data_IF_664203110366
#
_entry.id   IF_664203110366
#
_cell.length_a   1.000
_cell.length_b   1.000
_cell.length_c   1.000
_cell.angle_alpha   90.00
_cell.angle_beta   90.00
_cell.angle_gamma   90.00
#
_symmetry.space_group_name_H-M   'P 1'
#
loop_
_entity.id
_entity.type
_entity.pdbx_description
1 polymer ?
#
# COMPACT_ATOMS: atom_id res chain seq x y z
N UNK A 1 -1.99 -8.71 33.44
CA UNK A 1 -2.52 -10.41 32.97
C UNK A 1 -3.43 -9.92 32.39
N UNK A 2 -4.53 -9.47 31.26
CA UNK A 2 -5.78 -9.39 30.93
C UNK A 2 -6.24 -10.60 30.27
N UNK A 3 -6.88 -11.80 30.34
CA UNK A 3 -7.69 -12.58 29.84
C UNK A 3 -8.96 -12.24 29.28
N UNK A 4 -9.21 -12.55 27.47
CA UNK A 4 -9.80 -11.98 26.54
C UNK A 4 -10.63 -13.44 26.41
N UNK A 5 -12.09 -14.21 26.85
CA UNK A 5 -12.84 -14.77 26.45
C UNK A 5 -13.18 -14.87 25.17
N UNK A 6 -12.84 -15.78 24.45
CA UNK A 6 -12.96 -16.55 23.22
C UNK A 6 -14.46 -16.67 23.20
N UNK A 7 -16.10 -15.98 22.48
CA UNK A 7 -16.43 -16.44 22.19
C UNK A 7 -16.94 -17.53 21.05
N UNK A 8 -16.76 -18.64 21.05
CA UNK A 8 -17.11 -19.28 19.38
C UNK A 8 -18.54 -20.29 20.04
N UNK A 9 -19.28 -19.63 19.13
CA UNK A 9 -20.60 -19.57 18.51
C UNK A 9 -20.42 -20.97 17.73
N UNK A 10 -21.56 -21.92 18.34
CA UNK A 10 -21.46 -22.93 17.48
C UNK A 10 -22.25 -23.15 16.02
N UNK A 11 -21.96 -24.18 15.74
CA UNK A 11 -22.17 -25.05 14.29
C UNK A 11 -23.31 -25.55 14.51
N UNK A 12 -24.47 -25.81 14.21
CA UNK A 12 -25.71 -26.42 14.36
C UNK A 12 -26.26 -26.88 12.77
N UNK A 13 -26.23 -27.26 12.28
CA UNK A 13 -26.66 -27.89 10.84
C UNK A 13 -27.82 -28.12 10.64
N UNK A 14 -29.04 -27.35 9.89
CA UNK A 14 -29.67 -27.79 9.10
C UNK A 14 -29.96 -28.27 8.03
N UNK A 15 -29.62 -29.77 7.59
CA UNK A 15 -29.63 -29.98 6.48
C UNK A 15 -31.54 -30.41 6.06
N UNK A 16 -31.61 -29.22 5.01
CA UNK A 16 -32.95 -29.86 4.31
C UNK A 16 -32.60 -30.39 3.31
N UNK A 17 -33.43 -31.62 2.95
CA UNK A 17 -33.20 -32.07 1.70
C UNK A 17 -34.20 -32.04 0.53
N UNK A 18 -33.98 -30.68 0.33
CA UNK A 18 -34.99 -30.12 -1.03
C UNK A 18 -35.48 -31.18 -2.06
N UNK A 19 -36.43 -31.64 -2.36
CA UNK A 19 -36.65 -32.30 -3.28
C UNK A 19 -36.41 -31.42 -4.85
N UNK A 20 -35.49 -31.78 -5.74
CA UNK A 20 -35.06 -31.55 -6.81
C UNK A 20 -36.55 -31.00 -8.20
N UNK A 21 -35.94 -29.62 -8.27
CA UNK A 21 -36.91 -29.13 -9.95
C UNK A 21 -35.91 -28.84 -10.01
N UNK A 22 -35.47 -29.69 -11.58
CA UNK A 22 -34.49 -28.87 -12.68
C UNK A 22 -34.92 -27.83 -13.02
N UNK A 23 -33.48 -27.00 -12.57
CA UNK A 23 -33.88 -25.54 -13.54
C UNK A 23 -33.61 -25.79 -14.61
N UNK A 24 -34.52 -25.17 -15.71
CA UNK A 24 -34.41 -25.03 -17.17
C UNK A 24 -33.03 -23.81 -17.45
N UNK A 25 -32.88 -24.79 -18.44
CA UNK A 25 -31.26 -24.20 -19.42
C UNK A 25 -30.68 -23.10 -18.70
N UNK A 26 -29.70 -23.01 -18.26
CA UNK A 26 -29.10 -21.72 -18.14
C UNK A 26 -28.74 -20.94 -19.69
N UNK A 27 -29.20 -19.20 -19.77
CA UNK A 27 -29.27 -18.64 -21.02
C UNK A 27 -27.55 -18.56 -21.24
N UNK A 28 -27.07 -18.42 -22.50
CA UNK A 28 -25.84 -18.30 -22.71
C UNK A 28 -25.04 -17.79 -22.34
N UNK A 29 -23.94 -18.08 -21.23
CA UNK A 29 -22.81 -17.18 -20.88
C UNK A 29 -22.84 -15.91 -22.03
N UNK A 30 -22.94 -14.24 -21.74
CA UNK A 30 -22.52 -13.35 -22.56
C UNK A 30 -21.01 -13.42 -22.48
N UNK A 31 -20.83 -13.30 -23.69
CA UNK A 31 -19.33 -13.32 -24.22
C UNK A 31 -18.40 -12.22 -23.65
N UNK A 32 -17.49 -12.38 -22.48
CA UNK A 32 -16.78 -12.00 -21.70
C UNK A 32 -16.14 -10.59 -22.73
N UNK A 33 -16.48 -9.04 -22.48
CA UNK A 33 -15.85 -7.65 -23.16
C UNK A 33 -14.22 -8.25 -22.97
N UNK A 34 -14.18 -7.28 -24.13
CA UNK A 34 -12.40 -7.44 -23.99
C UNK A 34 -12.06 -6.92 -23.05
N UNK A 35 -10.85 -7.32 -22.25
CA UNK A 35 -10.02 -7.40 -21.16
C UNK A 35 -9.97 -5.56 -20.62
N UNK A 36 -10.89 -5.07 -20.51
CA UNK A 36 -11.12 -3.36 -20.06
C UNK A 36 -9.55 -3.43 -18.76
N UNK A 37 -8.76 -2.34 -19.18
CA UNK A 37 -7.65 -1.54 -18.07
C UNK A 37 -8.89 -0.95 -16.99
N UNK A 38 -8.53 -1.14 -15.79
CA UNK A 38 -9.39 -0.61 -14.77
C UNK A 38 -8.65 0.28 -14.20
N UNK A 39 -9.18 1.53 -14.35
CA UNK A 39 -8.35 2.95 -13.64
C UNK A 39 -9.46 3.10 -12.50
N UNK A 40 -9.18 3.39 -11.36
CA UNK A 40 -9.48 3.66 -9.84
C UNK A 40 -8.95 5.09 -9.55
N UNK A 41 -9.43 6.25 -9.67
CA UNK A 41 -9.12 6.95 -8.97
C UNK A 41 -9.37 6.97 -7.07
N UNK A 42 -8.51 7.27 -6.79
CA UNK A 42 -8.84 6.96 -5.03
C UNK A 42 -8.35 8.72 -4.16
N UNK A 43 -9.44 9.53 -3.68
CA UNK A 43 -9.23 10.29 -2.87
C UNK A 43 -8.46 9.88 -1.61
N UNK A 44 -7.68 10.70 -1.09
CA UNK A 44 -6.96 10.07 0.36
C UNK A 44 -7.53 11.68 0.94
N UNK A 45 -7.99 11.15 2.53
CA UNK A 45 -8.19 12.47 3.63
C UNK A 45 -7.94 11.71 4.52
N UNK A 46 -7.30 12.06 5.75
CA UNK A 46 -6.88 11.48 6.78
C UNK A 46 -6.72 12.24 7.61
N UNK A 47 -6.63 12.32 9.12
CA UNK A 47 -6.30 13.10 10.35
C UNK A 47 -5.04 12.59 11.12
N UNK A 48 -3.77 12.97 11.61
CA UNK A 48 -3.10 12.53 12.16
C UNK A 48 -3.13 13.34 13.41
N UNK A 49 -2.79 12.66 14.51
CA UNK A 49 -2.63 13.68 16.31
C UNK A 49 -1.28 14.63 15.86
N UNK A 50 0.04 14.06 15.14
CA UNK A 50 1.04 14.73 14.92
C UNK A 50 0.72 16.01 14.04
N UNK A 51 0.38 15.90 12.56
CA UNK A 51 0.63 16.83 11.72
C UNK A 51 -0.94 17.25 10.86
N UNK A 52 -1.83 16.90 11.73
CA UNK A 52 -3.28 17.54 11.51
C UNK A 52 -3.86 16.56 10.21
N UNK A 53 -5.29 17.62 9.21
CA UNK A 53 -5.61 17.15 8.58
C UNK A 53 -4.44 16.89 7.29
N UNK A 54 -4.67 15.50 6.65
CA UNK A 54 -4.41 14.82 5.31
C UNK A 54 -5.24 14.87 4.36
N UNK A 55 -4.68 15.50 3.44
CA UNK A 55 -5.92 15.25 1.94
C UNK A 55 -4.81 15.31 1.04
N UNK A 56 -4.39 14.51 -0.47
CA UNK A 56 -4.16 13.73 -1.54
C UNK A 56 -4.61 13.09 -2.47
N UNK A 57 -4.70 12.55 -3.27
CA UNK A 57 -5.25 11.72 -4.71
C UNK A 57 -3.97 10.60 -4.71
N UNK A 58 -4.47 9.38 -5.15
CA UNK A 58 -4.33 7.89 -5.17
C UNK A 58 -4.82 7.58 -6.83
N UNK A 59 -4.15 6.75 -7.87
CA UNK A 59 -4.79 6.12 -8.33
C UNK A 59 -4.50 4.96 -8.96
N UNK A 60 -4.72 3.85 -8.85
CA UNK A 60 -4.54 2.73 -8.97
C UNK A 60 -5.09 2.00 -10.79
N UNK A 61 -4.27 1.74 -11.25
CA UNK A 61 -4.00 0.87 -12.39
C UNK A 61 -4.41 -0.94 -12.66
N UNK A 62 -4.79 -1.60 -13.42
CA UNK A 62 -5.08 -2.83 -12.95
C UNK A 62 -5.43 -3.15 -14.60
N UNK A 63 -4.62 -4.32 -14.75
CA UNK A 63 -5.09 -5.01 -16.08
C UNK A 63 -4.36 -6.19 -16.85
N UNK A 64 -4.30 -6.55 -17.46
CA UNK A 64 -3.43 -7.47 -18.26
C UNK A 64 -2.68 -7.13 -19.47
N UNK A 65 -1.54 -7.48 -19.30
CA UNK A 65 -0.72 -6.64 -20.57
C UNK A 65 -0.45 -8.33 -21.63
N UNK A 66 -1.57 -7.80 -22.52
CA UNK A 66 -1.53 -8.84 -24.02
C UNK A 66 -3.07 -9.92 -24.11
N UNK A 67 -3.05 -10.07 -24.89
CA UNK A 67 -4.50 -10.98 -24.97
C UNK A 67 -4.67 -11.95 -24.68
N UNK A 68 -3.59 -12.99 -23.08
CA UNK A 68 -3.48 -14.02 -22.63
C UNK A 68 -4.56 -14.15 -22.11
N UNK A 69 -5.35 -14.80 -21.47
CA UNK A 69 -6.47 -15.26 -20.58
C UNK A 69 -5.01 -15.60 -19.11
N UNK A 70 -4.11 -16.37 -19.22
CA UNK A 70 -3.67 -17.09 -18.10
C UNK A 70 -2.93 -16.09 -17.18
N UNK A 71 -2.30 -15.19 -18.06
CA UNK A 71 -1.65 -14.10 -17.21
C UNK A 71 -2.43 -13.81 -16.14
N UNK A 72 -1.20 -13.64 -15.13
CA UNK A 72 -1.83 -12.64 -13.67
C UNK A 72 -1.97 -11.02 -14.20
N UNK A 73 -3.02 -10.62 -13.14
CA UNK A 73 -3.19 -8.94 -13.89
C UNK A 73 -2.15 -8.18 -13.07
N UNK A 74 -1.39 -7.46 -13.68
CA UNK A 74 -0.27 -6.08 -13.48
C UNK A 74 -1.30 -4.98 -12.92
N UNK A 75 -0.34 -4.69 -11.85
CA UNK A 75 -0.70 -3.57 -11.04
C UNK A 75 0.12 -2.19 -10.54
N UNK A 76 -0.84 -1.27 -10.68
CA UNK A 76 0.44 0.06 -10.54
C UNK A 76 -0.92 1.05 -9.97
N UNK A 77 0.29 1.53 -8.70
CA UNK A 77 -0.41 2.67 -7.95
C UNK A 77 0.49 3.89 -7.76
N UNK A 78 -0.34 5.01 -8.20
CA UNK A 78 0.34 5.97 -7.80
C UNK A 78 -0.25 6.86 -6.82
N UNK A 79 0.46 7.42 -5.91
CA UNK A 79 -0.72 8.49 -4.42
C UNK A 79 0.35 8.84 -4.36
N UNK A 80 -0.17 10.64 -4.03
CA UNK A 80 0.14 11.84 -3.21
C UNK A 80 -0.60 12.21 -2.40
N UNK A 81 0.00 12.45 -1.09
CA UNK A 81 -0.63 13.52 0.19
C UNK A 81 0.04 14.08 0.43
N UNK A 82 -0.40 14.95 1.18
CA UNK A 82 0.34 16.00 2.23
C UNK A 82 -0.57 16.26 3.28
N UNK A 83 0.03 16.69 4.02
CA UNK A 83 -0.91 17.93 5.64
C UNK A 83 -0.66 18.85 5.97
N UNK A 84 -1.46 19.44 6.96
CA UNK A 84 -1.05 20.46 7.33
C UNK A 84 0.14 21.35 7.68
N UNK A 85 1.29 19.95 8.52
CA UNK A 85 2.22 20.80 8.98
C UNK A 85 3.19 19.73 7.60
N UNK A 86 2.87 20.10 6.79
CA UNK A 86 3.82 20.09 5.40
C UNK A 86 4.26 19.02 5.63
N UNK A 87 4.31 17.48 5.81
CA UNK A 87 4.86 16.63 5.64
C UNK A 87 3.81 15.99 4.27
N UNK A 88 5.08 15.35 3.76
CA UNK A 88 3.81 14.03 2.36
C UNK A 88 4.47 13.05 1.81
N UNK A 89 3.70 12.49 1.29
CA UNK A 89 4.32 11.44 0.49
C UNK A 89 3.65 11.33 -1.30
N UNK A 90 5.47 11.19 -1.85
CA UNK A 90 4.69 10.91 -3.79
C UNK A 90 4.95 9.50 -3.35
N UNK A 91 4.61 8.55 -4.10
CA UNK A 91 4.64 6.90 -4.12
C UNK A 91 3.91 6.32 -5.43
N UNK A 92 5.10 5.74 -5.72
CA UNK A 92 4.54 4.75 -7.27
C UNK A 92 5.22 3.50 -7.05
N UNK A 93 4.25 2.15 -7.15
CA UNK A 93 4.04 1.21 -6.57
C UNK A 93 3.69 0.39 -7.60
N UNK A 94 4.83 -0.77 -8.26
CA UNK A 94 3.84 -0.97 -9.52
C UNK A 94 4.09 -2.81 -9.58
N UNK A 95 3.83 -3.75 -10.32
CA UNK A 95 3.60 -5.09 -10.06
C UNK A 95 2.97 -5.91 -11.73
N UNK A 96 4.14 -5.69 -12.53
CA UNK A 96 4.27 -5.78 -13.84
C UNK A 96 4.58 -7.16 -14.34
N UNK A 97 3.04 -7.80 -15.57
CA UNK A 97 3.59 -9.39 -15.62
C UNK A 97 3.65 -9.41 -17.06
N UNK A 98 4.95 -10.06 -18.01
CA UNK A 98 4.55 -9.78 -18.89
C UNK A 98 4.04 -11.33 -19.58
N UNK A 99 3.12 -11.13 -20.71
CA UNK A 99 2.60 -12.25 -21.72
C UNK A 99 3.16 -13.77 -21.48
N UNK A 100 2.50 -14.57 -20.60
CA UNK A 100 2.85 -15.49 -20.27
C UNK A 100 3.95 -15.94 -19.31
N UNK A 101 3.57 -14.93 -18.32
CA UNK A 101 4.41 -14.78 -17.24
C UNK A 101 6.15 -15.04 -17.26
N UNK A 102 6.96 -14.66 -18.31
CA UNK A 102 7.86 -14.75 -18.66
C UNK A 102 8.44 -14.33 -17.81
N UNK A 103 8.49 -12.59 -17.73
CA UNK A 103 9.35 -12.01 -16.43
C UNK A 103 7.93 -10.76 -15.86
N UNK A 104 8.41 -10.90 -14.46
CA UNK A 104 8.07 -10.31 -13.21
C UNK A 104 8.68 -9.36 -12.88
N UNK A 105 8.31 -7.91 -13.26
CA UNK A 105 8.93 -7.02 -12.93
C UNK A 105 8.09 -6.25 -11.66
N UNK A 106 8.83 -5.96 -10.59
CA UNK A 106 8.14 -5.38 -9.43
C UNK A 106 8.84 -4.25 -8.24
N UNK A 107 7.97 -3.28 -7.93
CA UNK A 107 9.03 -2.27 -7.30
C UNK A 107 8.01 -0.77 -6.51
N UNK A 108 8.58 -0.03 -6.24
CA UNK A 108 8.49 1.04 -5.47
C UNK A 108 9.40 2.00 -6.22
N UNK A 109 8.85 3.18 -5.58
CA UNK A 109 9.77 5.11 -6.02
C UNK A 109 9.00 5.33 -5.07
N UNK A 110 9.71 6.00 -3.90
CA UNK A 110 8.93 6.66 -2.49
C UNK A 110 9.33 7.88 -2.65
N UNK A 111 9.02 9.30 -1.86
CA UNK A 111 9.81 10.00 -1.59
C UNK A 111 8.81 10.79 -0.41
N UNK A 112 9.24 10.79 1.10
CA UNK A 112 8.44 11.53 1.92
C UNK A 112 9.19 12.48 2.56
N UNK A 113 8.71 13.29 3.13
CA UNK A 113 8.78 14.40 4.02
C UNK A 113 8.64 14.05 5.35
N UNK A 114 9.25 14.06 6.40
CA UNK A 114 8.56 13.73 7.70
C UNK A 114 9.36 14.23 8.48
N UNK A 115 8.85 14.66 9.47
CA UNK A 115 9.30 15.24 10.59
C UNK A 115 9.23 14.62 11.97
N UNK A 116 10.53 14.52 12.72
CA UNK A 116 10.62 13.17 13.88
C UNK A 116 10.32 14.64 15.24
N UNK A 117 9.45 14.09 16.06
CA UNK A 117 9.69 14.89 17.38
C UNK A 117 10.03 14.17 18.35
N UNK A 118 11.14 15.08 19.03
CA UNK A 118 12.23 14.00 19.68
C UNK A 118 12.23 15.38 21.46
N UNK A 119 11.77 14.37 22.68
CA UNK A 119 11.56 14.86 23.64
C UNK A 119 13.14 14.69 24.72
N UNK A 120 14.02 15.66 24.84
CA UNK A 120 15.16 15.48 25.15
C UNK A 120 15.43 14.46 26.39
N UNK A 121 16.59 13.75 26.64
CA UNK A 121 16.95 13.08 27.77
C UNK A 121 17.45 13.32 29.10
N UNK A 122 17.21 13.98 30.39
CA UNK A 122 17.21 14.43 31.23
C UNK A 122 16.32 14.83 32.35
N UNK A 123 16.59 14.76 33.36
CA UNK A 123 15.72 14.79 34.91
C UNK A 123 15.82 16.09 35.03
N UNK A 124 16.19 16.82 34.54
CA UNK A 124 15.97 18.40 34.32
C UNK A 124 15.33 19.36 32.74
N UNK A 125 14.64 18.26 32.55
CA UNK A 125 13.65 18.82 31.53
C UNK A 125 12.94 19.54 31.84
N UNK A 126 12.64 20.67 31.09
CA UNK A 126 11.22 22.10 31.89
C UNK A 126 10.00 21.31 31.27
N UNK A 127 9.05 20.88 32.89
CA UNK A 127 7.75 20.90 32.73
C UNK A 127 7.70 20.92 31.17
N UNK A 128 7.15 19.38 30.89
CA UNK A 128 6.37 19.64 29.09
C UNK A 128 5.52 20.86 28.85
N UNK A 129 6.13 21.88 28.43
CA UNK A 129 5.69 23.02 27.79
C UNK A 129 5.45 22.95 26.31
N UNK A 130 4.57 22.91 25.71
CA UNK A 130 4.14 22.94 24.49
C UNK A 130 4.89 23.94 23.47
N UNK A 131 6.10 25.12 24.28
CA UNK A 131 7.07 25.31 23.40
C UNK A 131 8.39 24.67 23.51
N UNK A 132 8.93 23.90 24.35
CA UNK A 132 9.89 23.41 24.45
C UNK A 132 9.99 21.64 23.51
N UNK A 133 9.28 21.68 22.18
CA UNK A 133 9.91 20.62 21.74
C UNK A 133 10.85 20.40 20.67
N UNK A 134 11.77 19.69 20.72
CA UNK A 134 12.66 19.58 19.63
C UNK A 134 12.53 19.14 18.45
N UNK A 135 12.45 19.48 17.29
CA UNK A 135 12.18 18.60 16.18
C UNK A 135 13.31 18.48 15.04
N UNK A 136 13.49 17.15 14.24
CA UNK A 136 13.92 16.74 13.21
C UNK A 136 13.28 16.62 12.02
N UNK A 137 13.03 17.69 10.79
CA UNK A 137 12.81 17.49 9.73
C UNK A 137 13.92 16.71 8.95
N UNK A 138 13.66 15.70 7.66
CA UNK A 138 14.04 15.03 6.69
C UNK A 138 13.80 14.77 5.72
N UNK A 139 13.45 14.79 4.57
CA UNK A 139 13.51 13.68 3.48
C UNK A 139 14.00 12.37 3.16
N UNK A 140 13.18 11.73 3.00
CA UNK A 140 13.72 10.35 2.63
C UNK A 140 13.17 9.76 1.02
N UNK A 141 14.68 9.59 0.29
CA UNK A 141 13.89 8.83 -0.70
C UNK A 141 14.25 7.21 -1.33
N UNK A 142 13.19 6.36 -1.64
CA UNK A 142 13.16 5.04 -1.36
C UNK A 142 13.55 4.87 -2.78
N UNK A 143 14.37 3.81 -3.43
CA UNK A 143 13.73 2.99 -5.01
C UNK A 143 14.42 1.75 -4.94
N UNK A 144 13.13 0.28 -4.80
CA UNK A 144 13.04 -0.77 -4.64
C UNK A 144 12.88 -1.25 -6.20
N UNK A 145 13.49 -2.10 -6.84
CA UNK A 145 13.27 -2.30 -7.55
C UNK A 145 13.36 -4.01 -8.28
N UNK A 146 12.52 -4.71 -7.99
CA UNK A 146 12.96 -6.23 -8.50
C UNK A 146 12.50 -6.65 -9.99
N UNK A 147 13.48 -7.51 -10.88
CA UNK A 147 12.93 -7.98 -12.12
C UNK A 147 13.56 -9.79 -11.84
N UNK A 148 12.74 -10.22 -12.26
CA UNK A 148 12.84 -11.63 -12.38
C UNK A 148 12.45 -12.59 -13.58
N UNK A 149 12.58 -13.62 -13.82
CA UNK A 149 12.34 -14.33 -14.92
C UNK A 149 12.23 -15.38 -14.51
N UNK A 150 10.74 -16.10 -15.08
CA UNK A 150 10.17 -17.29 -14.97
C UNK A 150 11.46 -18.39 -15.38
N UNK A 151 11.63 -19.42 -14.24
CA UNK A 151 12.51 -20.86 -14.32
C UNK A 151 11.59 -21.76 -14.71
N UNK A 152 9.76 -21.93 -13.87
CA UNK A 152 9.12 -23.44 -13.60
C UNK A 152 7.77 -22.43 -13.37
N UNK A 153 7.07 -23.18 -13.21
CA UNK A 153 5.39 -23.15 -13.17
C UNK A 153 5.81 -22.56 -12.09
N UNK A 154 4.97 -21.00 -12.00
CA UNK A 154 4.66 -20.42 -10.42
C UNK A 154 6.08 -19.86 -9.61
N UNK A 155 6.83 -20.09 -10.57
CA UNK A 155 8.53 -19.97 -9.87
C UNK A 155 9.56 -19.46 -10.99
N UNK A 156 10.33 -17.61 -10.08
CA UNK A 156 10.72 -16.92 -10.35
C UNK A 156 12.35 -16.83 -10.01
N UNK A 157 12.78 -16.26 -10.56
CA UNK A 157 14.78 -16.03 -10.39
C UNK A 157 14.94 -14.69 -10.39
N UNK A 158 15.21 -13.40 -10.02
CA UNK A 158 15.95 -12.54 -10.33
C UNK A 158 16.67 -12.03 -9.10
N UNK A 159 17.14 -10.71 -9.86
CA UNK A 159 17.58 -9.39 -8.98
C UNK A 159 16.77 -8.77 -8.53
N UNK A 160 16.93 -8.18 -7.25
CA UNK A 160 16.57 -6.65 -6.78
C UNK A 160 17.85 -5.75 -6.16
N UNK A 161 17.38 -4.31 -6.38
CA UNK A 161 18.18 -3.46 -6.09
C UNK A 161 16.87 -2.27 -5.13
N UNK A 162 17.88 -2.27 -3.80
CA UNK A 162 17.17 -1.59 -3.43
C UNK A 162 18.21 -0.47 -2.70
N UNK A 163 17.66 0.85 -2.89
CA UNK A 163 18.35 2.01 -2.04
C UNK A 163 17.70 2.93 -1.09
N UNK A 164 17.74 3.34 -0.52
CA UNK A 164 17.13 4.29 0.56
C UNK A 164 18.12 5.40 1.20
N UNK A 165 17.99 6.76 0.53
CA UNK A 165 18.85 7.82 0.75
C UNK A 165 17.57 8.87 1.88
N UNK A 166 18.84 9.10 2.70
CA UNK A 166 17.78 10.40 3.86
C UNK A 166 18.34 11.65 3.66
N UNK A 167 18.85 12.51 3.20
CA UNK A 167 18.98 13.48 2.93
C UNK A 167 17.82 15.01 3.36
N UNK A 168 18.43 16.15 3.18
CA UNK A 168 18.15 17.54 3.60
C UNK A 168 17.80 17.44 5.25
N UNK A 169 18.73 16.92 6.45
CA UNK A 169 18.46 16.70 7.68
C UNK A 169 18.54 18.10 8.24
N UNK A 170 17.54 18.69 8.62
CA UNK A 170 17.36 19.80 9.42
C UNK A 170 17.26 19.75 10.83
N UNK A 171 18.05 20.06 12.05
CA UNK A 171 17.26 19.72 13.23
C UNK A 171 17.11 21.37 13.74
N UNK A 172 16.45 21.65 14.71
CA UNK A 172 15.77 22.51 15.38
C UNK A 172 15.74 22.25 16.74
N UNK A 173 16.40 22.51 17.56
CA UNK A 173 16.50 22.34 19.44
C UNK A 173 15.49 23.59 19.67
N UNK A 174 14.27 23.46 20.29
CA UNK A 174 13.41 23.61 21.11
C UNK A 174 13.83 24.92 21.96
N UNK A 175 14.10 26.16 22.13
CA UNK A 175 14.79 26.77 22.78
C UNK A 175 14.03 26.55 24.46
N UNK A 176 15.10 26.60 25.52
CA UNK A 176 14.72 25.56 26.70
C UNK A 176 14.46 27.12 27.55
#
# INVERSE_FOLDING_TARGET
MRFFPLLLAGLMSSALVGWGQDLPASPPKPTKPPKRLTILPVPVLFYQQETGAGYGLGGLLSGRLGTDTITRSSNIRAQYWTTQQKQNLLQFVHTVYSPGEKYYLNGEVSAYTNRLYFFGVGNDAPQVQTSNRSFVDFKLFIINQRFQKSIAKNQFLGLQYRLSRVYQISAETGRV
#
